data_IF_881190519981
#
_entry.id   IF_881190519981
#
_cell.length_a   1.000
_cell.length_b   1.000
_cell.length_c   1.000
_cell.angle_alpha   90.00
_cell.angle_beta   90.00
_cell.angle_gamma   90.00
#
_symmetry.space_group_name_H-M   'P 1'
#
loop_
_entity.id
_entity.type
_entity.pdbx_description
1 polymer ?
#
# COMPACT_ATOMS: atom_id res chain seq x y z
N UNK A 1 -9.13 77.21 18.27
CA UNK A 1 -8.16 76.22 18.43
C UNK A 1 -8.43 74.70 17.49
N UNK A 2 -6.93 74.96 16.71
CA UNK A 2 -6.25 74.79 15.59
C UNK A 2 -5.78 73.37 15.84
N UNK A 3 -6.23 72.18 15.57
CA UNK A 3 -6.03 71.26 15.35
C UNK A 3 -4.60 70.61 14.48
N UNK A 4 -3.72 70.81 15.01
CA UNK A 4 -2.79 69.78 14.65
C UNK A 4 -2.53 68.87 14.06
N UNK A 5 -2.68 68.42 12.82
CA UNK A 5 -2.73 67.06 12.19
C UNK A 5 -1.11 66.89 12.20
N UNK A 6 -0.72 66.08 13.00
CA UNK A 6 0.42 65.23 13.15
C UNK A 6 1.09 64.64 11.89
N UNK A 7 1.31 65.21 10.72
CA UNK A 7 1.71 64.37 9.82
C UNK A 7 3.33 63.44 10.29
N UNK A 8 3.15 61.95 10.69
CA UNK A 8 4.21 61.06 10.68
C UNK A 8 5.06 61.18 9.61
N UNK A 9 6.32 61.56 9.83
CA UNK A 9 6.73 61.84 8.12
C UNK A 9 7.06 60.20 8.27
N UNK A 10 7.35 60.26 6.70
CA UNK A 10 7.35 58.47 5.99
C UNK A 10 8.74 57.99 6.35
N UNK A 11 8.72 57.34 7.02
CA UNK A 11 9.97 56.21 7.82
C UNK A 11 10.59 55.72 6.40
N UNK A 12 12.04 56.13 6.66
CA UNK A 12 12.92 56.03 5.30
C UNK A 12 14.12 55.11 5.91
N UNK A 13 14.73 54.43 4.70
CA UNK A 13 16.10 53.41 5.15
C UNK A 13 17.56 54.69 5.30
N UNK A 14 18.72 53.86 5.35
CA UNK A 14 19.70 54.59 5.54
C UNK A 14 19.92 55.38 4.48
N UNK A 15 19.03 54.38 2.91
CA UNK A 15 19.42 54.94 1.14
C UNK A 15 18.39 56.20 1.07
N UNK A 16 17.82 56.69 2.17
CA UNK A 16 16.41 57.72 1.84
C UNK A 16 15.77 57.51 1.20
N UNK A 17 15.02 55.84 0.69
CA UNK A 17 14.19 55.05 0.54
C UNK A 17 13.31 55.14 1.65
N UNK A 18 11.95 55.28 0.64
CA UNK A 18 10.38 55.31 1.58
C UNK A 18 10.42 53.52 1.73
N UNK A 19 10.02 53.92 3.27
CA UNK A 19 9.79 52.20 3.76
C UNK A 19 8.17 51.99 3.79
N UNK A 20 7.80 50.78 3.60
CA UNK A 20 6.03 50.67 3.39
C UNK A 20 5.89 50.72 4.86
N UNK A 21 4.66 50.45 4.85
CA UNK A 21 3.79 49.86 6.32
C UNK A 21 4.10 48.66 6.74
N UNK A 22 4.46 48.50 7.47
CA UNK A 22 5.28 46.89 8.13
C UNK A 22 6.63 46.82 8.05
N UNK A 23 7.44 47.37 6.91
CA UNK A 23 8.83 47.15 6.14
C UNK A 23 9.58 48.23 7.93
N UNK A 24 11.04 47.93 8.19
CA UNK A 24 11.47 48.50 9.10
C UNK A 24 13.05 47.76 8.36
N UNK A 25 13.97 48.89 9.25
CA UNK A 25 15.54 48.74 9.18
C UNK A 25 16.35 48.49 10.21
N UNK A 26 16.83 47.51 10.67
CA UNK A 26 17.58 47.32 12.06
C UNK A 26 18.79 47.75 11.89
N UNK A 27 19.01 47.88 13.73
CA UNK A 27 20.37 48.66 13.66
C UNK A 27 21.40 47.83 12.74
N UNK A 28 21.40 46.34 12.69
CA UNK A 28 22.37 45.36 11.85
C UNK A 28 22.67 45.65 10.23
N UNK A 29 21.60 46.65 9.91
CA UNK A 29 21.02 46.80 8.50
C UNK A 29 20.40 45.56 7.61
N UNK A 30 19.71 44.84 8.36
CA UNK A 30 19.06 44.28 7.33
C UNK A 30 17.69 44.80 7.89
N UNK A 31 16.84 44.56 6.76
CA UNK A 31 15.59 45.20 6.57
C UNK A 31 14.48 44.12 6.86
N UNK A 32 13.48 44.38 7.85
CA UNK A 32 12.17 43.68 8.09
C UNK A 32 10.81 43.65 7.99
N UNK A 33 10.23 43.00 7.59
CA UNK A 33 8.60 43.38 7.65
C UNK A 33 7.85 42.46 8.70
N UNK A 34 7.10 43.17 8.69
CA UNK A 34 6.21 42.72 10.06
C UNK A 34 4.76 42.06 9.48
N UNK A 35 4.29 41.08 9.76
CA UNK A 35 2.86 40.95 9.50
C UNK A 35 2.13 40.07 10.44
N UNK A 36 0.43 40.01 10.37
CA UNK A 36 -0.18 38.88 10.81
C UNK A 36 -0.37 37.57 10.25
N UNK A 37 0.20 36.88 10.27
CA UNK A 37 -0.69 35.09 9.64
C UNK A 37 -1.88 34.95 10.11
N UNK A 38 -2.35 33.90 9.44
CA UNK A 38 -4.03 33.24 9.07
C UNK A 38 -4.16 33.29 10.56
N UNK A 39 -3.31 32.52 11.51
CA UNK A 39 -3.78 32.40 13.24
C UNK A 39 -3.89 33.83 13.87
N UNK A 40 -3.73 34.78 13.35
CA UNK A 40 -3.81 36.40 14.28
C UNK A 40 -2.45 36.64 14.98
N UNK A 41 -1.27 35.79 14.43
CA UNK A 41 0.03 36.06 15.30
C UNK A 41 0.67 37.19 14.38
N UNK A 42 2.01 37.54 15.32
CA UNK A 42 2.44 38.37 14.45
C UNK A 42 4.14 38.29 13.60
N UNK A 43 4.21 37.59 12.94
CA UNK A 43 5.12 37.36 12.53
C UNK A 43 6.42 38.30 11.71
N UNK A 44 7.61 37.74 11.65
CA UNK A 44 8.81 38.91 11.05
C UNK A 44 9.49 37.73 9.80
N UNK A 45 9.82 38.53 8.80
CA UNK A 45 10.83 38.03 7.96
C UNK A 45 11.73 38.78 7.53
N UNK A 46 13.17 38.96 7.65
CA UNK A 46 14.33 39.25 7.10
C UNK A 46 14.74 39.19 6.08
N UNK A 47 15.20 40.37 5.51
CA UNK A 47 16.14 40.39 4.22
C UNK A 47 18.02 41.45 4.28
N UNK A 48 18.93 41.09 3.86
CA UNK A 48 19.88 41.69 3.52
C UNK A 48 19.51 42.99 2.63
N UNK A 49 18.72 42.63 1.28
CA UNK A 49 18.16 43.59 0.10
C UNK A 49 16.59 44.02 0.46
N UNK A 50 16.31 45.29 0.57
CA UNK A 50 15.22 45.59 0.42
C UNK A 50 14.53 45.42 -1.20
N UNK A 51 15.40 46.01 -1.83
CA UNK A 51 14.93 45.35 -3.53
C UNK A 51 15.49 44.53 -3.70
N UNK A 52 15.01 43.67 -4.94
CA UNK A 52 15.89 42.85 -6.43
C UNK A 52 17.30 43.56 -6.18
N UNK A 53 17.98 44.82 -7.10
CA UNK A 53 18.15 45.31 -7.59
C UNK A 53 19.99 46.09 -6.49
N UNK A 54 19.58 45.42 -4.82
CA UNK A 54 20.36 45.92 -4.27
C UNK A 54 21.32 45.08 -3.70
N UNK A 55 22.85 45.80 -4.03
CA UNK A 55 23.59 44.64 -3.55
C UNK A 55 24.03 44.12 -2.28
N UNK A 56 24.56 42.67 -2.59
CA UNK A 56 24.72 42.08 -1.26
C UNK A 56 25.46 42.61 -0.56
N UNK A 57 25.39 42.66 1.13
CA UNK A 57 26.76 43.29 1.83
C UNK A 57 28.19 42.22 2.03
N UNK A 58 28.74 42.29 1.88
CA UNK A 58 29.90 41.56 1.46
C UNK A 58 30.18 40.46 3.05
N UNK A 59 30.10 39.61 2.68
CA UNK A 59 30.24 38.01 3.37
C UNK A 59 28.83 38.19 3.93
N UNK A 60 27.89 37.58 3.31
CA UNK A 60 26.40 37.55 3.12
C UNK A 60 25.97 36.64 2.69
N UNK A 61 25.37 35.77 2.98
CA UNK A 61 24.51 34.71 1.96
C UNK A 61 23.67 35.37 1.33
N UNK A 62 23.42 34.99 0.00
CA UNK A 62 22.36 36.17 -0.88
C UNK A 62 21.58 35.28 -0.38
N UNK A 63 20.02 35.85 -0.64
CA UNK A 63 18.85 35.57 -0.17
C UNK A 63 17.91 36.76 -1.23
N UNK A 64 16.34 36.27 -1.21
CA UNK A 64 15.83 37.34 -2.38
C UNK A 64 15.25 38.39 -1.23
N UNK A 65 15.18 39.52 -1.82
CA UNK A 65 14.87 40.85 -1.24
C UNK A 65 13.37 40.82 -0.27
N UNK A 66 13.83 41.89 0.72
CA UNK A 66 12.29 41.31 1.63
C UNK A 66 10.96 42.04 0.27
N UNK A 67 11.10 42.47 -0.27
CA UNK A 67 9.82 43.00 -0.82
C UNK A 67 9.40 42.34 -2.26
N UNK A 68 10.04 41.34 -2.65
CA UNK A 68 9.68 40.36 -2.88
C UNK A 68 9.22 38.78 -2.13
N UNK A 69 9.90 38.85 -0.60
CA UNK A 69 9.02 37.75 0.55
C UNK A 69 8.19 38.74 0.84
N UNK A 70 7.56 39.94 1.08
CA UNK A 70 6.53 40.67 1.09
C UNK A 70 5.67 40.20 0.04
N UNK A 71 5.68 40.41 -1.21
CA UNK A 71 4.65 39.70 -2.30
C UNK A 71 4.16 38.64 -1.99
N UNK A 72 5.23 37.47 -1.94
CA UNK A 72 4.88 36.37 -1.67
C UNK A 72 4.07 36.00 -0.18
N UNK A 73 4.59 36.57 0.99
CA UNK A 73 3.69 36.76 2.45
C UNK A 73 2.21 36.98 1.79
N UNK A 74 1.91 38.22 1.52
CA UNK A 74 0.69 39.11 0.76
C UNK A 74 0.16 38.15 -0.17
N UNK A 75 0.58 37.03 -1.05
CA UNK A 75 -0.56 36.36 -1.60
C UNK A 75 -0.53 35.09 -1.49
N UNK A 76 -0.08 34.58 -0.15
CA UNK A 76 -0.06 33.63 0.67
C UNK A 76 -1.81 33.59 1.28
N UNK A 77 -1.48 34.73 2.15
CA UNK A 77 -2.07 35.53 3.50
C UNK A 77 -4.00 35.07 2.62
N UNK A 78 -3.28 35.88 1.28
CA UNK A 78 -4.56 36.11 0.53
C UNK A 78 -5.70 35.06 0.03
N UNK A 79 -4.33 33.31 -0.07
CA UNK A 79 -4.69 32.56 -0.71
C UNK A 79 -5.25 31.43 0.52
N UNK A 80 -5.27 32.27 2.13
CA UNK A 80 -5.75 31.51 2.99
C UNK A 80 -4.20 30.60 3.57
N UNK A 81 -3.16 30.66 2.87
CA UNK A 81 -1.68 29.89 3.16
C UNK A 81 -1.15 30.33 4.36
N UNK A 82 -0.91 29.43 5.24
CA UNK A 82 -0.30 29.92 6.07
C UNK A 82 1.60 30.14 6.24
N UNK A 83 1.99 31.44 6.00
CA UNK A 83 2.81 31.94 5.24
C UNK A 83 4.05 30.71 6.12
N UNK A 84 5.18 30.20 5.99
CA UNK A 84 6.03 29.37 6.62
C UNK A 84 5.27 28.20 6.83
N UNK A 85 4.18 28.02 6.71
CA UNK A 85 3.78 26.52 6.80
C UNK A 85 4.66 24.83 6.58
N UNK A 86 4.62 25.27 5.48
CA UNK A 86 5.39 24.66 4.00
C UNK A 86 6.99 24.01 4.95
N UNK A 87 7.49 24.89 6.31
CA UNK A 87 8.74 24.55 6.61
C UNK A 87 9.04 23.12 6.75
N UNK A 88 8.51 22.18 7.22
CA UNK A 88 8.40 20.65 7.42
C UNK A 88 8.96 20.01 6.47
N UNK A 89 9.94 19.13 6.66
CA UNK A 89 10.55 18.19 5.60
C UNK A 89 9.31 17.23 5.02
N UNK A 90 10.03 16.74 4.20
CA UNK A 90 9.05 16.00 3.43
C UNK A 90 8.70 14.44 4.49
N UNK A 91 10.25 14.03 5.26
CA UNK A 91 10.05 12.65 6.51
C UNK A 91 9.25 13.18 7.51
N UNK A 92 9.19 14.61 8.12
CA UNK A 92 8.32 14.86 8.76
C UNK A 92 6.75 14.79 8.64
N UNK A 93 6.54 15.25 7.57
CA UNK A 93 5.07 15.27 6.89
C UNK A 93 4.53 14.07 6.84
N UNK A 94 5.54 12.98 6.23
CA UNK A 94 4.99 11.72 5.92
C UNK A 94 4.74 10.93 7.44
N UNK A 95 5.41 11.38 8.43
CA UNK A 95 5.51 10.68 9.80
C UNK A 95 4.68 11.16 10.27
N UNK A 96 3.65 12.91 10.32
CA UNK A 96 2.66 13.32 10.85
C UNK A 96 1.72 12.48 10.18
N UNK A 97 1.74 12.24 9.25
CA UNK A 97 0.37 11.52 8.33
C UNK A 97 0.50 10.26 8.56
N UNK A 98 1.19 9.42 9.09
CA UNK A 98 0.85 7.70 9.35
C UNK A 98 0.56 8.38 11.08
N UNK A 99 1.04 9.05 11.85
CA UNK A 99 0.77 8.69 13.25
C UNK A 99 -0.87 9.27 13.32
N UNK A 100 -1.29 9.75 12.49
CA UNK A 100 -2.82 9.88 12.56
C UNK A 100 -3.35 8.72 11.89
N UNK A 101 -3.10 8.19 11.40
CA UNK A 101 -3.49 6.86 11.20
C UNK A 101 -3.84 5.71 12.43
N UNK A 102 -5.19 5.60 12.76
CA UNK A 102 -5.59 4.84 14.38
C UNK A 102 -5.95 3.57 13.56
N UNK A 103 -6.33 2.56 13.73
CA UNK A 103 -6.95 1.15 13.73
C UNK A 103 -6.51 0.26 12.68
N UNK A 104 -5.29 0.61 12.17
CA UNK A 104 -4.47 0.35 10.98
C UNK A 104 -4.19 -1.26 11.00
N UNK A 105 -4.29 -2.10 10.42
CA UNK A 105 -3.55 -3.45 10.35
C UNK A 105 -2.05 -3.33 10.55
N UNK A 106 -1.96 -4.64 11.45
CA UNK A 106 -0.19 -4.69 11.48
C UNK A 106 0.21 -4.78 9.98
N UNK A 107 0.17 -5.00 8.75
CA UNK A 107 0.77 -5.20 7.70
C UNK A 107 1.10 -4.34 7.15
N UNK A 108 -0.62 -3.07 7.18
CA UNK A 108 -0.54 -1.56 6.95
C UNK A 108 0.96 -1.14 7.79
N UNK A 109 1.03 -1.18 9.07
CA UNK A 109 1.66 -0.29 9.82
C UNK A 109 3.27 -0.69 9.60
N UNK A 110 3.73 -2.12 9.23
CA UNK A 110 4.54 -2.81 8.72
C UNK A 110 5.29 -1.84 7.29
N UNK A 111 4.07 -1.68 6.16
CA UNK A 111 3.96 -1.32 5.43
C UNK A 111 4.27 0.28 5.32
N UNK A 112 3.77 0.85 6.46
CA UNK A 112 3.98 2.59 6.64
C UNK A 112 5.57 3.13 7.48
N UNK A 113 6.08 2.00 7.60
CA UNK A 113 6.95 2.35 8.71
C UNK A 113 8.28 1.50 7.40
N UNK A 114 7.88 0.88 6.56
CA UNK A 114 9.05 0.52 5.45
C UNK A 114 9.48 2.00 4.68
N UNK A 115 8.02 2.44 4.42
CA UNK A 115 8.12 3.79 3.46
C UNK A 115 8.79 4.70 3.84
N UNK A 116 8.82 5.13 5.68
CA UNK A 116 9.25 5.75 6.43
C UNK A 116 10.53 5.75 6.30
N UNK A 117 11.30 4.36 6.43
CA UNK A 117 12.48 4.55 6.29
C UNK A 117 13.28 4.02 4.77
N UNK A 118 12.30 4.30 3.74
CA UNK A 118 13.03 4.73 2.29
C UNK A 118 13.26 6.20 2.23
N UNK A 119 11.94 6.91 2.86
CA UNK A 119 12.22 8.22 2.96
C UNK A 119 13.35 8.83 4.07
N UNK A 120 13.56 8.46 5.31
CA UNK A 120 14.44 8.61 5.60
C UNK A 120 16.27 8.63 5.16
N UNK A 121 16.47 7.33 4.21
CA UNK A 121 17.95 7.13 3.40
C UNK A 121 17.81 8.64 2.62
N UNK A 122 16.33 9.12 2.00
CA UNK A 122 16.87 9.89 0.70
C UNK A 122 16.88 10.74 0.99
N UNK A 123 17.50 11.58 -0.07
CA UNK A 123 17.86 13.28 -0.16
C UNK A 123 16.36 14.13 -0.29
N UNK A 124 15.46 13.56 -0.73
CA UNK A 124 13.91 14.10 -0.99
C UNK A 124 13.71 13.73 0.25
N UNK A 125 13.76 13.60 1.30
CA UNK A 125 12.61 13.21 2.39
C UNK A 125 13.37 14.42 3.78
N UNK A 126 14.67 14.83 3.35
CA UNK A 126 14.85 15.93 3.72
C UNK A 126 14.73 17.43 3.45
N UNK A 127 13.69 17.32 1.99
CA UNK A 127 13.66 18.73 1.63
C UNK A 127 12.31 19.36 2.30
N UNK A 128 12.26 20.53 1.94
CA UNK A 128 11.31 21.31 2.81
C UNK A 128 9.63 21.02 1.76
N UNK A 129 8.22 20.65 2.70
CA UNK A 129 7.50 20.56 1.54
C UNK A 129 6.83 21.91 0.33
N UNK A 130 7.42 22.75 1.12
CA UNK A 130 7.19 24.16 0.54
C UNK A 130 7.86 24.78 -1.07
N UNK A 131 8.95 23.42 -1.25
CA UNK A 131 10.03 23.44 -2.06
C UNK A 131 10.12 22.72 -3.08
N UNK A 132 9.51 21.79 -2.73
CA UNK A 132 8.85 20.45 -3.52
C UNK A 132 8.11 20.51 -4.82
N UNK A 133 8.78 20.97 -6.31
CA UNK A 133 7.65 20.53 -7.50
C UNK A 133 7.31 19.20 -8.03
N UNK A 134 6.43 19.57 -8.67
CA UNK A 134 5.90 18.11 -9.40
C UNK A 134 7.30 17.84 -10.26
N UNK A 135 7.83 18.17 -10.36
CA UNK A 135 9.44 17.64 -11.07
C UNK A 135 10.62 16.65 -10.59
N UNK A 136 10.46 17.49 -9.04
CA UNK A 136 11.27 16.89 -7.87
C UNK A 136 10.81 15.20 -7.59
N UNK A 137 9.41 15.52 -7.36
CA UNK A 137 8.39 13.93 -7.03
C UNK A 137 8.80 13.32 -8.20
N UNK A 138 8.59 13.79 -9.30
CA UNK A 138 8.65 12.60 -10.76
C UNK A 138 9.99 12.10 -10.52
N UNK A 139 11.40 13.18 -10.50
CA UNK A 139 12.71 12.49 -10.52
C UNK A 139 13.19 11.63 -9.37
N UNK A 140 12.13 12.03 -8.12
CA UNK A 140 12.47 10.99 -6.83
C UNK A 140 12.10 9.28 -7.22
N UNK A 141 10.62 9.47 -8.14
CA UNK A 141 10.29 7.98 -8.46
C UNK A 141 10.68 7.50 -9.62
N UNK A 142 10.92 8.24 -10.65
CA UNK A 142 12.05 7.61 -11.37
C UNK A 142 13.86 7.19 -10.62
N UNK A 143 14.22 7.42 -9.59
CA UNK A 143 15.12 7.45 -9.23
C UNK A 143 14.97 5.93 -8.65
N UNK A 144 13.73 6.25 -7.63
CA UNK A 144 13.37 4.65 -7.28
C UNK A 144 13.06 3.49 -8.27
N UNK A 145 12.93 3.65 -9.17
CA UNK A 145 12.98 2.45 -10.04
C UNK A 145 14.31 2.49 -10.44
N UNK A 146 15.37 3.30 -11.19
CA UNK A 146 16.89 2.92 -11.31
C UNK A 146 17.52 2.18 -10.44
N UNK A 147 16.92 2.88 -8.94
CA UNK A 147 17.49 1.70 -7.67
C UNK A 147 17.27 0.69 -8.24
N UNK A 148 16.09 -0.43 -8.58
CA UNK A 148 15.35 -1.90 -8.88
C UNK A 148 14.71 -2.25 -8.31
N UNK A 149 13.84 -0.80 -7.94
CA UNK A 149 12.37 -1.13 -7.07
C UNK A 149 11.84 -1.00 -8.34
N UNK A 150 10.24 -2.40 -8.13
CA UNK A 150 9.65 -2.44 -8.72
C UNK A 150 8.49 -1.39 -8.77
N UNK A 151 7.62 -1.34 -10.38
CA UNK A 151 6.12 -0.72 -10.44
C UNK A 151 5.40 -0.50 -9.14
N UNK A 152 5.26 -2.00 -9.13
CA UNK A 152 3.98 -2.12 -7.64
C UNK A 152 4.95 -1.70 -6.13
N UNK A 153 5.82 -1.80 -5.90
CA UNK A 153 6.54 -1.43 -4.94
C UNK A 153 6.71 0.84 -4.83
N UNK A 154 6.51 0.99 -6.28
CA UNK A 154 7.24 2.55 -6.27
C UNK A 154 5.54 3.27 -5.74
N UNK A 155 4.14 2.21 -6.51
CA UNK A 155 3.17 2.65 -6.07
C UNK A 155 2.27 2.68 -5.01
N UNK A 156 2.96 1.70 -3.93
CA UNK A 156 2.79 1.40 -2.56
C UNK A 156 3.22 2.25 -1.80
N UNK A 157 4.31 3.24 -1.83
CA UNK A 157 5.41 4.48 -1.35
C UNK A 157 4.24 5.45 -2.04
N UNK A 158 4.29 5.64 -3.21
CA UNK A 158 3.22 7.40 -3.28
C UNK A 158 1.82 6.89 -2.53
N UNK A 159 1.11 5.59 -2.94
CA UNK A 159 -0.32 5.28 -1.94
C UNK A 159 0.05 5.70 -0.49
N UNK A 160 1.37 6.47 0.23
CA UNK A 160 1.79 6.81 1.37
C UNK A 160 2.16 8.14 1.17
N UNK A 161 2.77 8.67 0.66
CA UNK A 161 3.41 10.03 0.40
C UNK A 161 2.34 10.91 -0.58
N UNK A 162 1.74 10.51 -1.55
CA UNK A 162 1.01 11.61 -1.92
C UNK A 162 -0.49 11.82 -1.37
N UNK A 163 -1.05 10.78 -0.24
CA UNK A 163 -2.17 11.53 0.87
C UNK A 163 -1.58 12.17 1.79
N UNK A 164 0.07 11.86 2.15
CA UNK A 164 0.36 13.01 3.18
C UNK A 164 0.74 14.41 2.68
N UNK A 165 1.06 14.10 1.31
CA UNK A 165 0.91 15.72 0.49
C UNK A 165 -0.63 16.12 0.48
N UNK A 166 -1.08 15.73 0.13
CA UNK A 166 -3.00 15.87 -0.06
C UNK A 166 -3.38 16.37 1.43
N UNK A 167 -3.32 15.83 2.60
CA UNK A 167 -3.57 16.44 3.89
C UNK A 167 -2.29 17.75 3.83
N UNK A 168 -1.16 18.02 3.73
CA UNK A 168 -0.77 19.51 3.81
C UNK A 168 -1.65 20.50 2.79
N UNK A 169 -1.98 20.14 1.56
CA UNK A 169 -3.43 20.84 0.77
C UNK A 169 -4.29 21.15 1.42
N UNK A 170 -4.71 20.44 2.43
CA UNK A 170 -6.16 20.41 3.31
C UNK A 170 -5.53 20.86 4.28
N UNK A 171 -4.37 21.06 5.04
CA UNK A 171 -4.17 22.15 5.89
C UNK A 171 -3.61 23.30 5.59
N UNK A 172 -4.19 23.80 4.48
CA UNK A 172 -3.30 24.78 3.68
C UNK A 172 -1.64 25.39 3.82
N UNK A 173 -1.17 24.45 4.15
CA UNK A 173 0.66 24.91 4.08
C UNK A 173 0.86 24.73 2.77
N UNK A 174 0.66 24.03 1.96
CA UNK A 174 1.09 23.90 0.58
C UNK A 174 -0.29 24.22 -0.41
N UNK A 175 0.01 24.58 -1.68
CA UNK A 175 -0.92 25.45 -2.67
C UNK A 175 -1.33 24.08 -3.37
N UNK A 176 -0.56 23.17 -3.92
CA UNK A 176 -0.68 22.38 -4.48
C UNK A 176 0.30 20.59 -4.03
N UNK A 177 -0.71 19.81 -4.29
CA UNK A 177 -0.21 18.49 -4.09
C UNK A 177 0.68 17.79 -5.17
N UNK A 178 2.49 17.52 -5.11
CA UNK A 178 3.50 17.61 -5.77
C UNK A 178 3.07 16.26 -6.75
N UNK A 179 2.40 15.22 -6.35
CA UNK A 179 2.41 13.65 -6.79
C UNK A 179 1.14 13.99 -7.35
N UNK A 180 0.08 15.19 -8.32
CA UNK A 180 -0.78 15.15 -8.47
C UNK A 180 -0.61 14.73 -9.73
N UNK A 181 0.17 13.14 -10.64
CA UNK A 181 0.09 13.23 -11.76
C UNK A 181 -0.03 11.41 -11.55
N UNK A 182 -0.68 10.86 -13.14
CA UNK A 182 -0.96 9.50 -13.12
C UNK A 182 0.37 8.64 -13.18
N UNK A 183 1.07 8.05 -12.09
CA UNK A 183 2.03 7.03 -12.41
C UNK A 183 2.71 6.30 -13.25
N UNK A 184 1.75 6.05 -14.17
CA UNK A 184 2.35 4.96 -15.68
C UNK A 184 3.05 6.09 -16.58
N UNK A 185 2.77 7.31 -16.17
CA UNK A 185 3.56 8.13 -17.35
C UNK A 185 4.94 8.74 -17.14
N UNK A 186 5.04 8.69 -15.80
CA UNK A 186 6.52 9.14 -14.95
C UNK A 186 7.77 7.52 -15.12
N UNK A 187 6.56 6.58 -14.82
CA UNK A 187 7.64 4.94 -14.44
C UNK A 187 6.96 4.36 -15.17
N UNK A 188 8.10 3.04 -15.90
CA UNK A 188 7.37 1.84 -17.10
C UNK A 188 6.86 1.02 -15.98
N UNK A 189 5.66 1.00 -16.06
CA UNK A 189 4.79 -0.75 -15.40
C UNK A 189 5.21 -1.82 -15.95
N UNK A 190 6.51 -2.51 -15.50
CA UNK A 190 7.39 -3.84 -15.18
C UNK A 190 6.10 -4.93 -14.76
N UNK A 191 4.78 -4.32 -13.65
CA UNK A 191 4.54 -5.29 -13.09
C UNK A 191 4.03 -6.58 -14.13
N UNK A 192 4.48 -7.74 -13.31
CA UNK A 192 4.10 -9.27 -13.81
C UNK A 192 2.64 -9.32 -13.59
N UNK A 193 1.69 -9.58 -14.76
CA UNK A 193 0.67 -10.35 -14.19
C UNK A 193 0.67 -11.71 -13.69
N UNK A 194 -0.01 -12.09 -12.17
CA UNK A 194 -0.22 -13.73 -12.22
C UNK A 194 -1.42 -13.28 -12.86
N UNK A 195 -0.94 -14.46 -14.21
CA UNK A 195 -1.67 -15.67 -14.66
C UNK A 195 -2.03 -16.75 -13.47
N UNK A 196 -3.58 -16.85 -13.62
CA UNK A 196 -3.94 -18.44 -13.71
C UNK A 196 -3.35 -19.63 -14.41
N UNK A 197 -3.33 -20.67 -14.24
CA UNK A 197 -2.37 -21.75 -14.53
C UNK A 197 -3.47 -22.82 -15.62
N UNK A 198 -2.72 -23.08 -16.45
CA UNK A 198 -4.17 -24.19 -17.45
C UNK A 198 -4.69 -25.29 -16.75
N UNK A 199 -5.56 -25.90 -16.95
CA UNK A 199 -5.84 -27.05 -16.22
C UNK A 199 -5.51 -28.53 -16.65
N UNK A 200 -4.25 -28.35 -17.60
CA UNK A 200 -3.26 -29.38 -17.91
C UNK A 200 -2.23 -29.36 -17.04
N UNK A 201 -1.72 -28.13 -16.64
CA UNK A 201 -0.66 -27.82 -15.43
C UNK A 201 -0.90 -27.47 -14.06
N UNK A 202 -1.80 -27.48 -13.65
CA UNK A 202 -2.92 -28.02 -12.61
C UNK A 202 -2.55 -29.36 -12.00
N UNK A 203 -3.11 -30.66 -13.13
CA UNK A 203 -3.34 -31.72 -13.35
C UNK A 203 -1.54 -32.15 -12.75
N UNK A 204 -1.06 -31.43 -13.71
CA UNK A 204 0.55 -32.11 -13.69
C UNK A 204 1.00 -31.82 -12.24
N UNK A 205 0.52 -30.86 -11.61
CA UNK A 205 1.56 -30.39 -10.92
C UNK A 205 1.05 -30.78 -9.32
N UNK A 206 -0.11 -30.96 -9.34
CA UNK A 206 -1.08 -31.91 -8.28
C UNK A 206 -0.80 -33.60 -8.33
N UNK A 207 -0.32 -33.98 -9.68
CA UNK A 207 0.11 -35.28 -9.73
C UNK A 207 1.49 -35.60 -9.30
N UNK A 208 2.80 -34.47 -9.57
CA UNK A 208 3.99 -34.66 -9.14
C UNK A 208 3.60 -34.19 -7.51
N UNK A 209 3.17 -33.52 -7.13
CA UNK A 209 3.17 -33.40 -5.35
C UNK A 209 2.44 -34.61 -5.09
N UNK A 210 1.63 -35.14 -5.45
CA UNK A 210 1.28 -36.80 -4.51
C UNK A 210 2.06 -37.51 -5.10
N UNK A 211 2.57 -37.42 -5.85
CA UNK A 211 3.81 -38.67 -6.24
C UNK A 211 4.96 -38.63 -5.48
N UNK A 212 5.20 -37.43 -4.84
CA UNK A 212 6.62 -36.91 -4.39
C UNK A 212 6.95 -37.47 -2.86
N UNK A 213 7.96 -38.19 -2.71
CA UNK A 213 8.57 -38.69 -1.34
C UNK A 213 8.16 -37.61 -0.68
N UNK A 214 8.62 -36.31 -0.74
CA UNK A 214 8.75 -35.30 0.54
C UNK A 214 7.23 -34.40 0.40
N UNK A 215 6.81 -34.20 -0.71
CA UNK A 215 5.36 -33.06 -0.92
C UNK A 215 4.73 -34.25 -0.55
N UNK A 216 4.06 -35.15 -0.84
CA UNK A 216 2.78 -36.01 -1.03
C UNK A 216 2.03 -35.59 0.69
N UNK A 217 2.80 -35.20 1.63
CA UNK A 217 2.39 -35.09 2.82
C UNK A 217 1.45 -33.86 2.61
N UNK A 218 1.84 -32.73 2.13
CA UNK A 218 1.29 -31.61 1.96
C UNK A 218 -0.14 -31.66 0.52
N UNK A 219 -0.14 -32.73 0.18
CA UNK A 219 -0.93 -32.76 -1.41
C UNK A 219 -2.78 -32.12 -0.85
N UNK A 220 -3.34 -32.76 0.34
CA UNK A 220 -4.46 -32.42 0.36
C UNK A 220 -4.64 -30.62 0.63
N UNK A 221 -3.58 -29.84 1.29
CA UNK A 221 -3.53 -28.78 1.79
C UNK A 221 -3.32 -27.89 0.31
N UNK A 222 -2.26 -28.58 -0.60
CA UNK A 222 -2.28 -27.75 -2.22
C UNK A 222 -3.66 -28.06 -3.27
N UNK A 223 -4.20 -29.04 -2.85
CA UNK A 223 -5.19 -29.68 -3.29
C UNK A 223 -6.27 -28.45 -2.97
N UNK A 224 -6.81 -28.68 -1.64
CA UNK A 224 -7.83 -27.51 -1.25
C UNK A 224 -7.54 -25.83 -1.56
N UNK A 225 -6.27 -25.90 -1.48
CA UNK A 225 -6.21 -24.38 -1.99
C UNK A 225 -6.63 -23.88 -3.54
N UNK A 226 -6.33 -24.90 -4.22
CA UNK A 226 -6.73 -25.52 -5.87
C UNK A 226 -8.19 -25.00 -6.01
N UNK A 227 -9.23 -25.87 -5.04
CA UNK A 227 -10.76 -26.12 -5.05
C UNK A 227 -11.38 -25.32 -4.20
N UNK A 228 -10.64 -24.05 -3.75
CA UNK A 228 -11.98 -23.47 -2.92
C UNK A 228 -11.50 -21.81 -2.80
N UNK A 229 -10.73 -21.82 -3.40
CA UNK A 229 -9.74 -20.13 -3.75
C UNK A 229 -9.85 -19.40 -2.30
N UNK A 230 -9.41 -20.21 -1.50
CA UNK A 230 -9.17 -19.65 -0.03
C UNK A 230 -8.01 -18.93 -0.18
N UNK A 231 -7.44 -17.78 0.59
CA UNK A 231 -6.52 -17.08 0.58
C UNK A 231 -5.06 -17.59 1.54
N UNK A 232 -4.42 -17.90 1.49
CA UNK A 232 -3.26 -18.86 2.94
C UNK A 232 -3.47 -18.21 3.66
N UNK A 233 -3.08 -17.15 3.95
CA UNK A 233 -3.58 -16.87 5.11
C UNK A 233 -4.82 -17.03 6.05
N UNK A 234 -6.14 -16.93 5.55
CA UNK A 234 -7.18 -17.84 6.04
C UNK A 234 -7.10 -19.08 6.29
N UNK A 235 -6.23 -19.74 4.84
CA UNK A 235 -6.14 -21.74 4.99
C UNK A 235 -5.28 -22.01 6.16
N UNK A 236 -4.11 -21.21 6.22
CA UNK A 236 -2.96 -21.51 7.38
C UNK A 236 -3.75 -21.33 9.03
N UNK A 237 -4.82 -20.38 9.21
CA UNK A 237 -5.68 -20.01 9.93
C UNK A 237 -6.44 -20.73 10.53
N UNK A 238 -7.17 -21.76 9.32
CA UNK A 238 -8.26 -22.72 9.85
C UNK A 238 -7.73 -23.52 10.65
N UNK A 239 -8.96 -23.98 11.51
CA UNK A 239 -8.49 -25.27 12.98
C UNK A 239 -9.74 -26.01 12.70
N UNK A 240 -9.28 -27.27 13.53
CA UNK A 240 -10.28 -28.31 13.35
C UNK A 240 -12.36 -27.85 13.37
N UNK A 241 -12.03 -26.97 14.78
CA UNK A 241 -13.35 -26.17 14.80
C UNK A 241 -14.20 -26.00 13.74
N UNK A 242 -13.40 -25.15 12.41
CA UNK A 242 -13.31 -24.44 11.23
C UNK A 242 -14.04 -25.09 10.51
N UNK A 243 -14.20 -26.37 10.63
CA UNK A 243 -14.13 -27.56 9.69
C UNK A 243 -15.46 -28.26 10.33
N UNK A 244 -16.62 -28.07 9.32
CA UNK A 244 -17.59 -28.81 9.78
C UNK A 244 -18.08 -30.01 8.47
N UNK A 245 -17.53 -31.33 8.88
CA UNK A 245 -17.87 -32.38 8.05
C UNK A 245 -19.34 -32.95 7.73
N UNK A 246 -20.03 -32.57 9.20
CA UNK A 246 -21.43 -33.31 9.13
C UNK A 246 -22.43 -32.43 7.60
N UNK A 247 -21.87 -30.96 8.12
CA UNK A 247 -22.78 -30.26 7.35
C UNK A 247 -21.68 -29.59 5.55
N UNK A 248 -20.52 -30.35 5.67
CA UNK A 248 -19.71 -29.96 4.71
C UNK A 248 -19.41 -28.70 4.26
N UNK A 249 -19.11 -28.38 5.35
CA UNK A 249 -18.66 -26.89 5.51
C UNK A 249 -17.71 -26.07 5.89
N UNK A 250 -16.67 -24.82 5.54
CA UNK A 250 -15.89 -24.25 6.24
C UNK A 250 -16.26 -22.96 6.46
N UNK A 251 -15.66 -22.82 8.08
CA UNK A 251 -15.87 -21.31 8.26
C UNK A 251 -14.99 -20.75 8.34
N UNK A 252 -14.95 -19.79 7.65
CA UNK A 252 -13.91 -18.53 7.28
C UNK A 252 -13.75 -17.18 7.69
N UNK A 253 -13.50 -16.94 8.76
CA UNK A 253 -13.83 -15.88 9.66
C UNK A 253 -12.88 -15.39 10.50
N UNK A 254 -11.75 -15.91 10.61
CA UNK A 254 -10.05 -15.49 10.46
C UNK A 254 -9.00 -15.74 9.99
N UNK A 255 -7.63 -14.65 10.12
CA UNK A 255 -6.70 -15.26 9.42
C UNK A 255 -5.43 -15.60 9.95
N UNK A 256 -4.50 -16.23 9.80
CA UNK A 256 -3.41 -16.11 10.95
C UNK A 256 -2.14 -15.50 10.11
N UNK A 257 -1.12 -14.89 11.10
CA UNK A 257 -0.09 -14.15 10.11
C UNK A 257 0.67 -14.38 10.85
N UNK A 258 1.92 -14.29 10.75
CA UNK A 258 3.43 -14.16 11.75
C UNK A 258 4.22 -12.44 11.38
N UNK A 259 4.22 -11.74 11.74
CA UNK A 259 4.61 -10.91 12.26
C UNK A 259 6.50 -10.67 11.80
N UNK A 260 7.15 -9.81 11.38
CA UNK A 260 8.57 -9.86 11.87
C UNK A 260 9.22 -9.86 12.26
N UNK A 261 8.71 -9.54 14.10
CA UNK A 261 9.28 -10.44 15.22
C UNK A 261 8.69 -11.92 15.53
N UNK A 262 8.63 -12.80 14.22
CA UNK A 262 8.20 -13.57 14.47
C UNK A 262 6.70 -14.08 15.29
N UNK A 263 6.30 -13.15 15.87
CA UNK A 263 5.15 -13.73 16.54
C UNK A 263 3.81 -14.05 15.53
N UNK A 264 3.21 -14.99 16.36
CA UNK A 264 1.81 -15.24 15.61
C UNK A 264 0.73 -14.19 16.23
N UNK A 265 0.01 -14.06 15.25
CA UNK A 265 -1.31 -13.43 15.24
C UNK A 265 -2.75 -13.90 14.89
N UNK A 266 -3.70 -13.47 15.16
CA UNK A 266 -5.07 -13.77 14.72
C UNK A 266 -5.58 -12.58 14.25
N UNK A 267 -5.79 -12.34 13.27
CA UNK A 267 -6.54 -11.22 12.81
C UNK A 267 -7.88 -11.79 12.46
N UNK A 268 -8.95 -10.68 12.34
CA UNK A 268 -10.41 -10.82 11.63
C UNK A 268 -10.11 -11.41 10.23
N UNK A 269 -11.03 -11.37 9.45
CA UNK A 269 -10.66 -11.44 7.99
C UNK A 269 -10.89 -9.86 7.33
N UNK A 270 -9.77 -9.89 5.82
CA UNK A 270 -9.81 -8.44 5.77
C UNK A 270 -11.09 -7.34 5.49
N UNK A 271 -12.21 -8.04 5.17
CA UNK A 271 -13.58 -7.56 4.89
C UNK A 271 -14.51 -7.97 5.56
N UNK A 272 -15.46 -8.09 6.03
CA UNK A 272 -16.82 -8.52 6.14
C UNK A 272 -16.97 -9.47 5.26
N UNK A 273 -16.52 -9.13 3.74
CA UNK A 273 -17.01 -10.28 2.86
C UNK A 273 -15.66 -11.80 3.05
N UNK A 274 -14.97 -11.43 3.85
CA UNK A 274 -13.81 -12.04 3.89
C UNK A 274 -14.61 -13.61 4.76
N UNK A 275 -15.79 -12.77 5.85
CA UNK A 275 -15.78 -13.72 6.43
C UNK A 275 -17.43 -14.42 5.72
N UNK A 276 -17.55 -15.63 5.66
CA UNK A 276 -17.83 -16.89 4.94
C UNK A 276 -18.20 -17.71 5.01
N UNK A 277 -19.22 -19.09 4.88
CA UNK A 277 -18.89 -20.52 5.04
C UNK A 277 -18.82 -20.80 3.67
N UNK A 278 -17.75 -21.83 3.72
CA UNK A 278 -18.17 -22.33 2.13
C UNK A 278 -18.43 -23.52 2.06
N UNK A 279 -19.33 -24.07 1.44
CA UNK A 279 -19.53 -25.76 1.00
C UNK A 279 -18.04 -26.58 0.59
N UNK A 280 -18.19 -27.68 0.72
CA UNK A 280 -17.29 -28.46 0.46
C UNK A 280 -18.03 -29.66 -0.71
N UNK A 281 -16.97 -29.59 -1.64
CA UNK A 281 -16.90 -30.53 -2.96
C UNK A 281 -16.95 -31.63 -2.24
N UNK A 282 -16.64 -33.09 -2.62
CA UNK A 282 -16.48 -34.87 -2.63
C UNK A 282 -15.20 -34.52 -2.06
N UNK A 283 -14.14 -34.16 -3.02
CA UNK A 283 -13.23 -34.36 -3.04
C UNK A 283 -12.16 -33.14 -1.99
N UNK A 284 -12.47 -31.67 -1.65
CA UNK A 284 -12.62 -31.80 -0.17
C UNK A 284 -12.81 -31.91 0.22
N UNK A 285 -14.11 -32.31 1.15
CA UNK A 285 -14.08 -33.15 1.82
C UNK A 285 -13.25 -34.61 2.23
N UNK A 286 -13.20 -35.00 1.81
CA UNK A 286 -11.86 -36.05 1.59
C UNK A 286 -10.59 -35.68 1.89
N UNK A 287 -10.72 -34.72 1.15
CA UNK A 287 -9.04 -33.80 1.70
C UNK A 287 -8.81 -33.62 3.11
N UNK A 288 -10.06 -32.74 3.53
CA UNK A 288 -10.35 -32.43 5.21
C UNK A 288 -10.33 -33.88 6.07
N UNK A 289 -10.74 -34.71 5.53
CA UNK A 289 -11.00 -36.04 6.40
C UNK A 289 -9.55 -36.50 6.92
N UNK A 290 -8.55 -36.65 5.36
CA UNK A 290 -7.51 -37.16 5.42
C UNK A 290 -6.44 -36.47 6.69
N UNK A 291 -6.22 -34.70 6.18
CA UNK A 291 -6.05 -34.34 6.89
C UNK A 291 -6.07 -34.38 8.61
N UNK A 292 -7.33 -34.35 8.95
CA UNK A 292 -7.97 -34.25 10.20
C UNK A 292 -7.65 -35.95 10.95
N UNK A 293 -7.51 -37.05 10.30
CA UNK A 293 -7.05 -38.29 10.44
C UNK A 293 -5.17 -38.32 10.83
N UNK A 294 -5.27 -37.73 9.73
CA UNK A 294 -3.33 -37.83 10.12
C UNK A 294 -2.78 -36.65 10.96
N UNK A 295 -3.49 -35.45 11.47
CA UNK A 295 -3.08 -34.71 12.00
C UNK A 295 -2.33 -35.06 12.99
N UNK A 296 -0.55 -34.34 13.05
CA UNK A 296 -0.10 -34.18 14.27
C UNK A 296 -0.68 -33.97 15.51
N UNK A 297 -0.95 -34.77 16.76
CA UNK A 297 -1.58 -34.69 18.02
C UNK A 297 -0.12 -33.94 19.24
N UNK A 298 0.09 -33.12 18.67
CA UNK A 298 1.07 -32.62 20.27
C UNK A 298 0.59 -32.84 21.20
N UNK A 299 1.34 -32.95 22.50
CA UNK A 299 1.09 -33.09 24.30
C UNK A 299 0.43 -31.78 24.29
N UNK A 300 0.20 -30.76 23.99
CA UNK A 300 0.32 -28.97 24.24
C UNK A 300 -0.05 -28.68 23.03
N UNK A 301 -1.56 -28.19 22.72
CA UNK A 301 -1.58 -27.61 21.34
C UNK A 301 -1.64 -25.96 21.40
N UNK A 302 -0.74 -25.62 20.48
CA UNK A 302 -0.42 -24.20 20.13
C UNK A 302 -1.27 -23.48 20.39
N UNK A 303 -1.69 -22.71 21.05
CA UNK A 303 -2.76 -21.20 21.29
C UNK A 303 -2.67 -20.03 20.75
N UNK A 304 -3.04 -19.21 19.86
CA UNK A 304 -2.77 -18.36 19.17
C UNK A 304 -4.16 -17.50 19.06
N UNK A 305 -4.30 -16.53 20.02
CA UNK A 305 -5.18 -15.75 19.70
C UNK A 305 -6.89 -15.77 20.18
N UNK A 306 -6.23 -17.05 20.77
CA UNK A 306 -7.54 -18.03 21.89
C UNK A 306 -8.23 -19.01 21.21
N UNK A 307 -6.86 -19.43 19.31
CA UNK A 307 -7.54 -20.62 18.55
C UNK A 307 -6.85 -21.38 18.94
N UNK A 308 -6.95 -22.74 18.63
CA UNK A 308 -6.36 -24.43 19.15
C UNK A 308 -6.58 -25.20 17.90
N UNK A 309 -5.89 -25.78 17.60
CA UNK A 309 -5.94 -27.08 16.72
C UNK A 309 -5.95 -26.53 15.37
N UNK A 310 -4.76 -26.31 14.56
CA UNK A 310 -4.69 -25.58 13.61
C UNK A 310 -4.53 -26.77 12.80
N UNK A 311 -4.84 -26.82 11.34
CA UNK A 311 -4.79 -27.93 11.09
C UNK A 311 -3.20 -28.27 10.26
N UNK A 312 -2.36 -27.65 10.35
CA UNK A 312 -0.83 -27.89 9.78
C UNK A 312 -0.06 -27.48 11.17
N UNK A 313 0.75 -28.20 11.49
CA UNK A 313 2.01 -28.29 12.28
C UNK A 313 3.43 -27.93 11.98
N UNK A 314 4.73 -27.19 12.29
CA UNK A 314 5.56 -27.13 11.90
C UNK A 314 6.18 -28.47 12.75
N UNK A 315 7.47 -28.77 12.84
CA UNK A 315 8.50 -30.11 13.42
C UNK A 315 8.66 -29.21 15.02
N UNK A 316 8.23 -28.27 14.89
CA UNK A 316 8.55 -27.71 16.55
C UNK A 316 6.92 -27.52 17.17
N UNK A 317 6.15 -28.17 16.66
CA UNK A 317 4.64 -28.01 17.04
C UNK A 317 3.98 -26.79 17.18
N UNK A 318 4.05 -25.65 16.37
CA UNK A 318 4.13 -24.44 16.06
C UNK A 318 2.82 -24.77 14.68
N UNK A 319 1.74 -23.78 14.57
CA UNK A 319 1.03 -23.57 13.20
C UNK A 319 2.00 -23.37 11.94
N UNK A 320 1.75 -24.16 10.52
CA UNK A 320 2.80 -23.38 9.44
C UNK A 320 1.73 -22.05 8.86
N UNK A 321 2.91 -21.16 8.83
CA UNK A 321 2.49 -19.53 7.87
C UNK A 321 2.25 -19.85 6.64
N UNK A 322 2.34 -18.67 6.20
CA UNK A 322 2.15 -18.50 4.62
C UNK A 322 3.34 -18.99 4.22
N UNK A 323 4.46 -18.39 4.61
CA UNK A 323 5.78 -18.14 3.87
C UNK A 323 5.92 -19.77 3.98
N UNK A 324 5.69 -20.83 4.55
CA UNK A 324 6.24 -22.37 4.64
C UNK A 324 5.43 -23.08 3.44
N UNK A 325 4.07 -22.44 3.18
CA UNK A 325 3.42 -22.87 1.90
C UNK A 325 3.98 -22.29 1.11
N UNK A 326 4.65 -21.06 0.72
CA UNK A 326 5.04 -20.22 -0.56
C UNK A 326 6.65 -20.72 -0.77
N UNK A 327 7.34 -21.57 0.55
CA UNK A 327 9.07 -22.24 0.11
C UNK A 327 8.12 -23.09 -0.29
N UNK A 328 7.49 -24.04 0.09
CA UNK A 328 7.08 -25.52 -0.56
C UNK A 328 6.51 -25.27 -2.17
N UNK A 329 5.58 -24.58 -2.25
CA UNK A 329 5.16 -24.08 -3.67
C UNK A 329 6.54 -23.98 -4.56
N UNK A 330 7.63 -22.97 -4.46
CA UNK A 330 8.64 -22.25 -4.90
C UNK A 330 9.66 -24.00 -4.81
N UNK A 331 10.01 -24.68 -4.11
CA UNK A 331 10.70 -26.40 -3.68
C UNK A 331 10.47 -26.86 -5.06
N UNK A 332 8.34 -27.41 -4.83
CA UNK A 332 8.44 -27.97 -5.98
C UNK A 332 7.87 -27.66 -7.19
N UNK A 333 7.93 -26.37 -7.65
CA UNK A 333 8.28 -26.23 -8.64
C UNK A 333 9.40 -26.18 -9.32
N UNK A 334 10.65 -25.46 -8.62
CA UNK A 334 12.01 -26.14 -8.92
C UNK A 334 11.98 -27.36 -9.07
N UNK A 335 11.77 -28.42 -7.92
CA UNK A 335 12.17 -29.74 -8.23
C UNK A 335 11.62 -30.72 -9.53
N UNK A 336 10.05 -30.20 -9.79
CA UNK A 336 9.31 -30.68 -11.03
C UNK A 336 10.08 -30.07 -12.15
N UNK A 337 10.36 -28.81 -12.45
CA UNK A 337 11.21 -28.71 -13.50
C UNK A 337 12.58 -28.76 -13.64
N UNK A 338 13.53 -29.06 -12.91
CA UNK A 338 14.94 -30.01 -12.91
C UNK A 338 14.18 -31.41 -13.43
N UNK A 339 13.18 -31.95 -13.33
CA UNK A 339 12.64 -33.05 -13.56
C UNK A 339 12.13 -33.46 -15.38
N UNK A 340 11.26 -32.43 -15.31
CA UNK A 340 10.68 -32.54 -16.89
C UNK A 340 11.12 -31.66 -17.70
N UNK A 341 10.61 -31.97 -18.97
CA UNK A 341 11.47 -30.80 -20.20
C UNK A 341 10.54 -29.54 -20.29
N UNK A 342 9.04 -29.80 -19.91
CA UNK A 342 7.66 -29.04 -20.03
C UNK A 342 8.04 -28.03 -18.32
N UNK A 343 8.47 -27.20 -18.25
CA UNK A 343 8.45 -26.30 -17.66
C UNK A 343 7.14 -26.03 -16.54
N UNK A 344 6.88 -25.87 -15.42
CA UNK A 344 5.97 -25.38 -14.26
C UNK A 344 6.35 -23.82 -14.35
N UNK A 345 5.56 -23.16 -14.77
CA UNK A 345 5.26 -21.65 -14.53
C UNK A 345 5.27 -21.86 -13.26
N UNK A 346 5.61 -20.17 -12.39
CA UNK A 346 5.52 -19.86 -11.08
C UNK A 346 4.68 -20.08 -9.99
N UNK A 347 4.36 -21.57 -9.59
CA UNK A 347 2.86 -21.22 -9.05
C UNK A 347 2.82 -21.16 -7.35
N UNK A 348 2.18 -20.16 -6.72
CA UNK A 348 1.84 -19.68 -5.51
C UNK A 348 0.91 -20.41 -5.16
N UNK A 349 0.35 -20.22 -3.50
CA UNK A 349 -0.91 -19.90 -2.91
C UNK A 349 -2.23 -19.09 -3.93
N UNK A 350 -1.62 -18.08 -4.11
CA UNK A 350 -2.02 -16.82 -4.83
C UNK A 350 -2.41 -16.96 -5.88
N UNK A 351 -1.57 -18.29 -6.96
CA UNK A 351 -1.59 -18.12 -8.80
C UNK A 351 -2.61 -19.64 -8.00
N UNK A 352 -2.94 -20.26 -6.98
CA UNK A 352 -4.20 -21.26 -6.86
C UNK A 352 -5.46 -20.64 -6.96
N UNK A 353 -5.27 -19.61 -6.11
CA UNK A 353 -6.68 -18.68 -6.17
C UNK A 353 -7.15 -18.82 -7.36
N UNK A 354 -6.09 -17.48 -7.55
CA UNK A 354 -6.52 -17.67 -9.12
C UNK A 354 -7.15 -18.35 -10.59
N UNK A 355 -6.26 -19.10 -10.06
CA UNK A 355 -6.94 -20.45 -10.80
C UNK A 355 -8.30 -20.91 -10.92
N UNK A 356 -8.41 -21.40 -9.37
CA UNK A 356 -9.75 -21.20 -8.94
C UNK A 356 -11.17 -20.57 -9.61
N UNK A 357 -10.28 -19.37 -9.17
CA UNK A 357 -11.22 -18.40 -9.68
C UNK A 357 -11.58 -17.92 -11.77
N UNK A 358 -10.53 -18.34 -12.61
CA UNK A 358 -10.80 -18.63 -13.55
C UNK A 358 -11.43 -19.83 -14.13
N UNK A 359 -11.22 -20.71 -13.14
CA UNK A 359 -12.10 -22.35 -13.53
C UNK A 359 -13.63 -21.76 -13.45
N UNK A 360 -13.80 -21.43 -12.39
CA UNK A 360 -15.37 -20.99 -11.84
C UNK A 360 -15.79 -19.95 -13.04
N UNK A 361 -15.01 -19.10 -13.39
CA UNK A 361 -15.82 -18.19 -14.19
C UNK A 361 -16.04 -18.73 -16.00
N UNK A 362 -14.92 -19.58 -16.34
CA UNK A 362 -15.12 -20.01 -17.62
C UNK A 362 -15.69 -21.21 -17.71
N UNK A 363 -16.19 -21.61 -16.37
CA UNK A 363 -17.58 -22.73 -16.15
C UNK A 363 -18.85 -22.05 -15.96
N UNK A 364 -19.08 -20.52 -15.79
CA UNK A 364 -19.86 -19.97 -16.14
C UNK A 364 -20.79 -19.39 -14.63
N UNK A 365 -20.16 -19.98 -13.58
CA UNK A 365 -20.35 -19.81 -12.38
C UNK A 365 -21.18 -17.97 -12.28
N UNK A 366 -22.34 -18.02 -11.39
CA UNK A 366 -22.86 -16.46 -11.53
C UNK A 366 -21.81 -15.61 -10.88
N UNK A 367 -21.17 -14.43 -11.42
CA UNK A 367 -20.58 -13.11 -10.70
C UNK A 367 -20.60 -13.23 -9.64
N UNK A 368 -21.58 -13.05 -8.42
CA UNK A 368 -22.42 -12.88 -7.51
C UNK A 368 -21.95 -13.76 -6.46
N UNK A 369 -22.16 -15.42 -7.01
CA UNK A 369 -21.57 -16.40 -6.02
C UNK A 369 -20.23 -16.79 -6.30
N UNK A 370 -19.82 -15.97 -7.18
CA UNK A 370 -17.97 -16.07 -7.69
C UNK A 370 -17.19 -15.34 -6.22
N UNK A 371 -18.15 -13.92 -6.67
CA UNK A 371 -17.48 -12.39 -5.76
C UNK A 371 -17.89 -13.40 -3.83
N UNK A 372 -18.70 -13.97 -3.82
CA UNK A 372 -19.14 -14.63 -2.32
C UNK A 372 -18.12 -15.54 -1.95
N UNK A 373 -17.97 -16.64 -2.90
CA UNK A 373 -16.86 -17.84 -2.17
C UNK A 373 -15.66 -17.20 -2.71
N UNK A 374 -15.25 -16.28 -3.14
CA UNK A 374 -13.40 -15.84 -2.97
C UNK A 374 -13.67 -14.80 -2.19
N UNK A 375 -15.14 -14.34 -1.49
CA UNK A 375 -14.64 -13.17 0.00
C UNK A 375 -14.21 -11.82 -1.20
N UNK A 376 -14.49 -11.49 -2.05
CA UNK A 376 -14.00 -10.37 -2.66
C UNK A 376 -14.91 -9.29 -2.14
N UNK A 377 -14.55 -8.14 -1.42
CA UNK A 377 -15.34 -6.94 -1.58
C UNK A 377 -16.07 -6.22 -2.45
N UNK A 378 -15.16 -6.20 -2.93
CA UNK A 378 -15.59 -5.36 -5.02
C UNK A 378 -15.67 -6.34 -5.99
N UNK A 379 -17.01 -6.22 -6.18
CA UNK A 379 -17.34 -7.27 -7.38
C UNK A 379 -16.37 -7.02 -8.76
N UNK A 380 -16.09 -5.83 -9.10
CA UNK A 380 -14.76 -5.80 -10.31
C UNK A 380 -13.31 -5.96 -9.94
N UNK A 381 -13.00 -6.71 -8.84
CA UNK A 381 -11.91 -7.72 -8.77
C UNK A 381 -12.20 -9.23 -9.41
N UNK A 382 -13.88 -9.72 -9.23
CA UNK A 382 -14.06 -10.93 -9.87
C UNK A 382 -14.19 -10.71 -11.32
N UNK A 383 -15.06 -9.59 -11.72
CA UNK A 383 -15.59 -9.16 -12.75
C UNK A 383 -14.34 -9.30 -13.73
N UNK A 384 -13.23 -8.45 -13.47
CA UNK A 384 -11.84 -8.51 -14.42
C UNK A 384 -11.43 -10.17 -14.26
N UNK A 385 -11.33 -10.82 -13.83
CA UNK A 385 -11.33 -12.64 -14.50
C UNK A 385 -12.28 -13.07 -15.58
N UNK A 386 -13.52 -12.38 -15.67
CA UNK A 386 -14.67 -12.97 -17.10
C UNK A 386 -14.36 -11.56 -18.04
N UNK A 387 -13.63 -11.19 -17.89
CA UNK A 387 -12.83 -10.23 -19.11
C UNK A 387 -11.67 -11.10 -20.44
N UNK A 388 -11.30 -12.03 -19.81
CA UNK A 388 -10.47 -12.89 -20.79
C UNK A 388 -11.08 -13.96 -21.23
N UNK A 389 -12.41 -13.70 -21.42
CA UNK A 389 -13.65 -15.13 -22.09
C UNK A 389 -13.12 -14.95 -23.70
N UNK A 390 -12.98 -15.72 -24.26
CA UNK A 390 -12.21 -15.77 -25.67
C UNK A 390 -13.54 -15.84 -26.37
N UNK A 391 -13.97 -15.68 -27.72
CA UNK A 391 -15.05 -15.99 -28.55
C UNK A 391 -15.62 -17.28 -28.55
N UNK A 392 -14.90 -18.04 -28.35
CA UNK A 392 -15.03 -19.80 -28.07
C UNK A 392 -15.45 -19.87 -26.95
N UNK A 393 -15.46 -19.41 -25.52
CA UNK A 393 -16.04 -19.32 -23.97
C UNK A 393 -17.57 -18.78 -24.42
N UNK A 394 -17.15 -17.91 -25.17
CA UNK A 394 -18.99 -17.04 -25.86
C UNK A 394 -19.58 -17.85 -26.54
N UNK A 395 -19.42 -18.06 -27.53
CA UNK A 395 -20.16 -19.51 -28.33
C UNK A 395 -20.68 -20.51 -27.65
N UNK A 396 -19.39 -21.14 -26.41
CA UNK A 396 -19.83 -22.08 -25.54
C UNK A 396 -21.71 -21.32 -24.74
N UNK A 397 -20.97 -20.46 -24.17
CA UNK A 397 -22.22 -19.84 -23.32
C UNK A 397 -23.54 -19.70 -23.97
N UNK A 398 -23.60 -18.78 -25.08
CA UNK A 398 -24.30 -18.95 -25.89
C UNK A 398 -25.27 -20.36 -26.07
N UNK A 399 -24.49 -21.39 -26.63
CA UNK A 399 -24.94 -22.53 -26.90
C UNK A 399 -25.56 -23.13 -25.57
N UNK A 400 -25.35 -23.07 -24.39
CA UNK A 400 -25.94 -23.22 -23.33
C UNK A 400 -27.06 -23.05 -22.89
N UNK A 401 -27.13 -21.54 -22.57
CA UNK A 401 -28.14 -20.27 -22.44
C UNK A 401 -29.20 -21.40 -23.84
N UNK A 402 -28.98 -20.76 -24.98
CA UNK A 402 -29.93 -21.57 -26.30
C UNK A 402 -30.90 -22.75 -25.98
N UNK A 403 -29.87 -23.77 -25.12
CA UNK A 403 -30.64 -24.79 -24.81
C UNK A 403 -31.17 -24.97 -23.42
N UNK A 404 -30.93 -23.99 -22.56
CA UNK A 404 -31.67 -24.51 -21.37
C UNK A 404 -30.92 -25.05 -20.29
N UNK A 405 -30.10 -24.66 -20.45
CA UNK A 405 -28.97 -25.40 -19.84
C UNK A 405 -28.39 -24.70 -18.66
#
# INVERSE_FOLDING_TARGET
>A
MERSTNMSGRRRDHKNRILRNGESQRKDGRYAFKYVDTNGQVQFVYSWKLEKTDKLPAGKRDDISLREKEKMIQRDLLDGIVPHGGEMTVLQLVTKYVLQKTGVRHNTEAGYKTVINIITKESFGQQRIDKVKPSDARAWLIKLQKDGRSYSSIHSIRGVVRPAFQMAVDDDLIRKNPFEFQLATVIVNDSVTREAITRKQERAFLEFVKNDKHFAKYYEGIYILFKTGLRISEFVGLTIQDIDLQNRTINVNHQLQRTRTMEYIIEDTKTNAGTRILPMTDDVYECFKRILENRAKPKLEPMIGGKTGFLYLDKNGRPMVAMHWEKYFQHICQKYNRIYRVQMPKVTPHVCRHTYCSNMAKSGMNPKTLQYLMGHSDIGVTLNTYTHLSFEDAETELKRVANGE
#
